data_IF_584081106659
#
_entry.id   IF_584081106659
#
_cell.length_a   1.000
_cell.length_b   1.000
_cell.length_c   1.000
_cell.angle_alpha   90.00
_cell.angle_beta   90.00
_cell.angle_gamma   90.00
#
_symmetry.space_group_name_H-M   'P 1'
#
loop_
_entity.id
_entity.type
_entity.pdbx_description
1 polymer ?
#
# COMPACT_ATOMS: atom_id res chain seq x y z
N UNK A 1 15.69 1.74 24.70
CA UNK A 1 15.09 1.58 22.95
C UNK A 1 13.81 2.19 22.55
N UNK A 2 13.98 2.94 23.05
CA UNK A 2 12.66 4.09 22.46
C UNK A 2 13.57 5.05 21.46
N UNK A 3 15.15 4.89 21.42
CA UNK A 3 16.37 5.62 20.87
C UNK A 3 16.58 5.29 19.21
N UNK A 4 15.42 4.29 18.90
CA UNK A 4 15.67 3.58 17.27
C UNK A 4 14.71 4.19 16.79
N UNK A 5 13.26 4.22 17.16
CA UNK A 5 12.20 4.45 16.76
C UNK A 5 11.92 5.78 17.72
N UNK A 6 11.64 6.93 17.18
CA UNK A 6 11.60 8.31 18.05
C UNK A 6 9.78 7.72 18.68
N UNK A 7 10.20 8.78 20.03
CA UNK A 7 9.26 8.32 21.33
C UNK A 7 7.82 8.31 20.33
N UNK A 8 7.62 9.09 19.11
CA UNK A 8 6.37 9.49 18.69
C UNK A 8 5.57 8.63 17.55
N UNK A 9 6.80 7.88 17.10
CA UNK A 9 6.91 6.87 16.13
C UNK A 9 4.82 6.04 16.24
N UNK A 10 4.15 5.99 15.26
CA UNK A 10 3.19 5.65 15.60
C UNK A 10 3.43 3.66 15.40
N UNK A 11 4.46 3.19 15.11
CA UNK A 11 5.52 1.82 14.81
C UNK A 11 5.22 1.75 16.50
N UNK A 12 5.38 2.09 17.45
CA UNK A 12 5.52 1.68 18.93
C UNK A 12 4.18 1.48 19.77
N UNK A 13 3.26 1.36 18.61
CA UNK A 13 1.69 1.12 19.79
C UNK A 13 1.32 -0.37 19.45
N UNK A 14 2.41 -1.10 19.01
CA UNK A 14 2.93 -2.95 18.80
C UNK A 14 3.95 -3.27 19.08
N UNK A 15 3.89 -4.34 19.85
CA UNK A 15 5.27 -5.21 20.45
C UNK A 15 6.05 -5.24 19.22
N UNK A 16 7.53 -5.36 20.03
CA UNK A 16 8.61 -5.15 19.04
C UNK A 16 8.84 -5.79 18.05
N UNK A 17 8.65 -6.92 18.68
CA UNK A 17 8.51 -8.80 17.68
C UNK A 17 8.06 -8.80 16.93
N UNK A 18 6.66 -8.62 17.32
CA UNK A 18 5.43 -7.95 16.24
C UNK A 18 5.91 -7.75 15.23
N UNK A 19 6.23 -5.84 15.20
CA UNK A 19 6.58 -4.92 14.13
C UNK A 19 7.79 -5.38 13.34
N UNK A 20 8.56 -6.61 14.18
CA UNK A 20 10.00 -6.71 13.04
C UNK A 20 9.49 -7.94 12.45
N UNK A 21 8.26 -9.15 12.70
CA UNK A 21 7.75 -10.33 12.36
C UNK A 21 7.20 -9.26 10.85
N UNK A 22 6.48 -8.28 11.18
CA UNK A 22 5.51 -7.87 10.33
C UNK A 22 5.91 -7.04 8.96
N UNK A 23 7.68 -6.44 9.47
CA UNK A 23 8.70 -6.33 8.41
C UNK A 23 9.05 -7.47 7.65
N UNK A 24 9.41 -8.12 8.07
CA UNK A 24 10.12 -9.74 7.55
C UNK A 24 8.89 -10.29 6.42
N UNK A 25 7.47 -9.83 6.85
CA UNK A 25 6.56 -10.22 5.87
C UNK A 25 6.43 -9.01 4.64
N UNK A 26 6.48 -7.84 5.09
CA UNK A 26 6.12 -6.73 3.83
C UNK A 26 7.71 -7.23 2.92
N UNK A 27 8.86 -7.76 3.64
CA UNK A 27 10.05 -7.13 2.76
C UNK A 27 10.33 -9.11 1.52
N UNK A 28 9.36 -10.01 2.42
CA UNK A 28 9.42 -11.27 1.88
C UNK A 28 8.34 -10.88 0.23
N UNK A 29 7.40 -10.10 0.42
CA UNK A 29 6.38 -9.62 0.13
C UNK A 29 6.94 -8.93 -1.61
N UNK A 30 8.12 -7.97 -1.20
CA UNK A 30 8.61 -7.69 -2.33
C UNK A 30 9.49 -8.54 -3.24
N UNK A 31 10.18 -9.58 -2.52
CA UNK A 31 10.98 -10.75 -3.12
C UNK A 31 10.34 -11.40 -3.88
N UNK A 32 9.40 -11.99 -3.50
CA UNK A 32 8.15 -12.61 -4.27
C UNK A 32 7.66 -12.03 -5.31
N UNK A 33 7.24 -10.81 -5.13
CA UNK A 33 6.54 -9.81 -6.50
C UNK A 33 7.84 -9.55 -7.58
N UNK A 34 9.09 -9.35 -6.95
CA UNK A 34 10.29 -9.31 -8.29
C UNK A 34 10.13 -11.07 -8.64
N UNK A 35 9.81 -12.50 -8.05
CA UNK A 35 10.33 -13.60 -8.46
C UNK A 35 8.81 -13.77 -9.52
N UNK A 36 7.78 -13.34 -9.43
CA UNK A 36 6.57 -13.60 -9.92
C UNK A 36 6.65 -12.88 -11.24
N UNK A 37 7.30 -11.81 -11.03
CA UNK A 37 7.22 -10.60 -12.69
C UNK A 37 8.63 -11.07 -13.37
N UNK A 38 9.54 -12.02 -13.02
CA UNK A 38 10.64 -12.19 -13.27
C UNK A 38 12.09 -11.20 -13.59
N UNK A 39 11.68 -10.46 -12.57
CA UNK A 39 12.49 -9.02 -12.66
C UNK A 39 11.65 -7.94 -13.26
N UNK A 40 10.90 -8.01 -14.16
CA UNK A 40 10.42 -6.91 -14.77
C UNK A 40 9.88 -5.73 -14.01
N UNK A 41 9.99 -4.26 -13.93
CA UNK A 41 9.65 -3.19 -13.44
C UNK A 41 8.23 -2.48 -13.19
N UNK A 42 7.63 -2.63 -12.03
CA UNK A 42 6.48 -2.04 -12.07
C UNK A 42 6.52 -0.59 -11.65
N UNK A 43 6.06 0.25 -10.92
CA UNK A 43 5.77 1.40 -10.26
C UNK A 43 5.76 0.86 -8.62
N UNK A 44 6.58 1.90 -8.11
CA UNK A 44 7.12 1.48 -6.56
C UNK A 44 5.79 1.30 -6.01
N UNK A 45 4.97 2.37 -6.06
CA UNK A 45 3.59 2.13 -5.61
C UNK A 45 2.79 0.95 -5.48
N UNK A 46 2.75 0.12 -6.29
CA UNK A 46 2.56 -0.98 -6.49
C UNK A 46 2.91 -2.47 -5.76
N UNK A 47 4.07 -2.28 -5.57
CA UNK A 47 5.36 -3.12 -4.64
C UNK A 47 4.72 -2.83 -3.20
N UNK A 48 5.06 -1.27 -2.76
CA UNK A 48 4.60 -1.38 -1.57
C UNK A 48 3.19 -1.57 -1.08
N UNK A 49 2.31 -1.28 -1.99
CA UNK A 49 0.79 -1.53 -1.76
C UNK A 49 0.54 -3.40 -1.10
N UNK A 50 1.42 -3.92 -2.09
CA UNK A 50 1.27 -5.24 -1.79
C UNK A 50 2.15 -5.94 -0.44
N UNK A 51 3.52 -5.25 -0.02
CA UNK A 51 4.34 -5.22 1.17
C UNK A 51 3.75 -4.70 1.61
N UNK A 52 3.07 -3.76 2.14
CA UNK A 52 2.18 -3.23 3.43
C UNK A 52 1.28 -3.81 3.62
N UNK A 53 0.05 -4.44 2.23
CA UNK A 53 -0.99 -5.70 2.75
C UNK A 53 -0.58 -6.29 3.38
N UNK A 54 0.45 -7.16 3.29
CA UNK A 54 0.76 -8.56 3.49
C UNK A 54 1.73 -8.38 5.25
N UNK A 55 2.13 -7.17 5.26
CA UNK A 55 2.52 -6.70 6.81
C UNK A 55 1.54 -6.38 7.45
N UNK A 56 0.56 -5.46 7.33
CA UNK A 56 -0.58 -5.72 8.25
C UNK A 56 -1.37 -6.99 8.62
N UNK A 57 -1.56 -7.64 7.07
CA UNK A 57 -2.21 -9.15 7.38
C UNK A 57 -1.84 -9.99 8.32
N UNK A 58 -0.18 -9.88 8.39
CA UNK A 58 0.28 -10.74 9.05
C UNK A 58 0.54 -10.48 10.97
N UNK A 59 -0.03 -9.33 11.27
CA UNK A 59 -0.61 -8.98 12.46
C UNK A 59 -1.46 -9.14 12.97
N UNK A 60 -1.93 -9.79 14.29
CA UNK A 60 -3.00 -9.90 14.93
C UNK A 60 -4.24 -8.89 14.86
N UNK A 61 -5.37 -9.05 14.88
CA UNK A 61 -6.43 -8.16 14.63
C UNK A 61 -6.64 -7.06 15.74
N UNK A 62 -5.82 -7.42 17.37
CA UNK A 62 -5.82 -6.35 18.04
C UNK A 62 -4.53 -5.22 17.78
N UNK A 63 -3.44 -6.15 17.23
CA UNK A 63 -2.03 -5.37 16.91
C UNK A 63 -2.10 -4.65 15.83
N UNK A 64 -3.18 -4.88 14.68
CA UNK A 64 -3.45 -4.10 13.61
C UNK A 64 -4.33 -2.95 13.67
N UNK A 65 -5.06 -3.06 14.19
CA UNK A 65 -6.19 -2.09 14.83
C UNK A 65 -5.24 -1.24 16.20
N UNK A 66 -4.32 -1.41 16.87
CA UNK A 66 -3.81 -0.54 17.59
C UNK A 66 -2.81 0.29 16.83
N UNK A 67 -2.15 -0.34 16.07
CA UNK A 67 -1.48 0.25 14.70
C UNK A 67 -2.20 1.18 14.31
N UNK A 68 -3.19 0.52 13.11
CA UNK A 68 -4.02 1.75 12.31
C UNK A 68 -4.44 2.99 13.11
N UNK A 69 -4.75 2.69 14.43
CA UNK A 69 -5.39 4.00 15.13
C UNK A 69 -4.54 4.81 15.97
N UNK A 70 -2.98 4.51 16.05
CA UNK A 70 -1.63 5.44 15.74
C UNK A 70 -1.58 5.68 14.64
N UNK A 71 -1.50 5.33 13.20
CA UNK A 71 -1.27 6.13 11.94
C UNK A 71 -1.81 7.50 11.83
N UNK A 72 -0.92 8.31 11.16
CA UNK A 72 -2.18 9.52 10.61
C UNK A 72 -2.64 9.21 9.30
N UNK A 73 -3.84 10.01 8.99
CA UNK A 73 -4.54 9.81 8.00
C UNK A 73 -5.82 8.59 8.24
N UNK A 74 -6.57 9.32 8.68
CA UNK A 74 -7.38 8.11 9.05
C UNK A 74 -8.63 8.14 8.33
N UNK A 75 -8.55 8.24 6.70
CA UNK A 75 -9.49 8.14 6.12
C UNK A 75 -10.21 7.46 6.15
N UNK A 76 -11.45 7.40 6.13
CA UNK A 76 -12.55 6.47 6.08
C UNK A 76 -12.77 5.79 4.85
N UNK A 77 -12.30 5.72 3.99
CA UNK A 77 -12.45 5.49 2.49
C UNK A 77 -10.85 5.90 1.73
N UNK A 78 -10.15 5.16 0.77
CA UNK A 78 -8.90 5.31 -0.07
C UNK A 78 -9.61 5.04 -1.04
N UNK A 79 -9.21 5.68 -2.35
CA UNK A 79 -9.44 5.31 -3.75
C UNK A 79 -8.01 4.73 -4.32
N UNK A 80 -8.23 4.47 -5.04
CA UNK A 80 -7.07 4.04 -6.44
C UNK A 80 -6.07 5.38 -6.39
N UNK A 81 -6.91 6.54 -6.89
CA UNK A 81 -6.00 7.54 -7.14
C UNK A 81 -5.07 8.05 -5.87
N UNK A 82 -5.65 7.40 -4.80
CA UNK A 82 -4.74 7.98 -3.06
C UNK A 82 -3.49 7.27 -3.30
N UNK A 83 -3.56 5.96 -3.86
CA UNK A 83 -2.86 5.17 -3.73
C UNK A 83 -1.43 4.93 -5.07
N UNK A 84 -0.84 6.22 -5.13
CA UNK A 84 0.24 6.28 -6.15
C UNK A 84 1.91 6.83 -5.48
N UNK A 85 2.85 6.60 -6.36
CA UNK A 85 3.74 6.77 -6.12
C UNK A 85 3.99 8.41 -5.70
N UNK A 86 3.43 9.51 -5.62
CA UNK A 86 3.29 10.45 -5.10
C UNK A 86 2.65 10.12 -3.62
N UNK A 87 1.90 10.27 -3.58
CA UNK A 87 1.64 10.05 -2.07
C UNK A 87 2.47 9.31 -1.38
N UNK A 88 2.88 7.63 -1.72
CA UNK A 88 3.89 6.97 -1.36
C UNK A 88 5.38 7.73 -0.58
N UNK A 89 5.65 8.66 -1.69
CA UNK A 89 6.84 9.37 -1.28
C UNK A 89 6.66 10.30 -0.17
N UNK A 90 5.58 11.21 -0.36
CA UNK A 90 5.50 12.34 0.38
C UNK A 90 5.00 11.24 2.28
N UNK A 91 4.49 10.46 2.16
CA UNK A 91 4.26 9.88 3.12
C UNK A 91 4.11 8.26 2.94
N UNK A 92 5.18 7.75 3.46
CA UNK A 92 5.10 5.90 3.55
C UNK A 92 4.34 5.21 4.13
N UNK A 93 4.50 6.25 5.80
CA UNK A 93 3.75 5.43 7.04
C UNK A 93 2.35 5.67 6.80
N UNK A 94 1.65 6.55 5.82
CA UNK A 94 0.19 6.89 5.89
C UNK A 94 -0.39 6.21 4.53
N UNK A 95 0.38 5.81 3.53
CA UNK A 95 0.39 5.24 2.28
C UNK A 95 0.56 3.78 2.63
N UNK A 96 1.19 3.02 3.79
CA UNK A 96 1.01 1.61 4.08
C UNK A 96 -0.74 1.49 5.38
N UNK A 97 -0.60 2.97 5.75
CA UNK A 97 -2.10 2.45 6.49
C UNK A 97 -3.20 2.40 5.28
N UNK A 98 -3.45 3.10 4.22
CA UNK A 98 -4.47 3.32 3.19
C UNK A 98 -3.89 1.86 2.11
N UNK A 99 -3.07 1.57 2.19
CA UNK A 99 -3.46 0.18 1.32
C UNK A 99 -3.69 -0.57 2.27
N UNK A 100 -3.23 -1.42 3.54
CA UNK A 100 -4.23 -1.99 4.11
C UNK A 100 -6.03 -1.96 4.48
N UNK A 101 -6.44 -0.51 4.41
CA UNK A 101 -7.85 -0.23 3.96
C UNK A 101 -8.56 -0.43 3.13
N UNK A 102 -7.61 -0.29 1.87
CA UNK A 102 -8.28 -0.20 0.69
C UNK A 102 -7.88 -2.30 0.49
N UNK A 103 -7.12 -2.84 1.05
CA UNK A 103 -7.23 -4.39 0.89
C UNK A 103 -8.22 -5.02 1.84
N UNK A 104 -8.49 -4.48 2.95
CA UNK A 104 -9.00 -5.40 3.57
C UNK A 104 -10.84 -5.00 3.07
N UNK A 105 -11.48 -4.19 1.90
CA UNK A 105 -12.30 -3.64 1.72
C UNK A 105 -12.25 -4.85 0.51
N UNK A 106 -11.84 -5.19 -0.40
CA UNK A 106 -11.55 -6.16 -1.48
C UNK A 106 -12.53 -7.35 -1.14
N UNK A 107 -13.47 -7.71 -2.16
CA UNK A 107 -13.93 -9.26 -2.14
C UNK A 107 -13.03 -10.36 -2.27
N UNK A 108 -12.15 -10.00 -3.41
CA UNK A 108 -11.40 -10.91 -3.69
C UNK A 108 -9.83 -10.05 -3.90
N UNK A 109 -9.55 -10.41 -2.57
CA UNK A 109 -7.81 -9.80 -2.32
C UNK A 109 -6.73 -10.60 -3.43
N UNK A 110 -7.12 -11.48 -3.41
CA UNK A 110 -5.98 -12.54 -3.89
C UNK A 110 -6.40 -12.35 -5.55
N UNK A 111 -7.39 -12.39 -5.95
CA UNK A 111 -7.61 -11.66 -7.58
C UNK A 111 -7.16 -10.30 -7.62
N UNK A 112 -7.35 -9.59 -6.47
CA UNK A 112 -6.50 -8.41 -6.77
C UNK A 112 -4.85 -8.19 -6.72
N UNK A 113 -4.56 -8.80 -6.03
CA UNK A 113 -3.17 -8.75 -5.77
C UNK A 113 -3.04 -9.79 -7.47
N UNK A 114 -3.65 -10.83 -8.08
CA UNK A 114 -2.84 -11.11 -9.09
C UNK A 114 -2.88 -10.23 -10.16
N UNK A 115 -3.80 -9.51 -10.33
CA UNK A 115 -3.79 -7.99 -10.99
C UNK A 115 -3.07 -7.43 -11.29
N UNK A 116 -2.34 -6.50 -10.28
CA UNK A 116 -1.01 -6.56 -9.84
C UNK A 116 0.00 -7.14 -11.00
N UNK A 117 0.10 -8.28 -10.32
CA UNK A 117 1.05 -8.60 -10.43
C UNK A 117 1.36 -9.15 -12.15
N UNK A 118 0.11 -8.69 -12.78
CA UNK A 118 -0.36 -9.05 -14.18
C UNK A 118 -0.13 -7.68 -14.93
N UNK A 119 0.15 -7.00 -14.30
CA UNK A 119 -0.31 -5.69 -14.78
C UNK A 119 -1.81 -5.22 -15.55
N UNK A 120 -2.82 -6.07 -14.74
CA UNK A 120 -4.38 -5.96 -15.39
C UNK A 120 -4.53 -4.39 -14.48
N UNK A 121 -4.31 -4.33 -13.42
CA UNK A 121 -4.18 -3.24 -12.06
C UNK A 121 -3.04 -2.86 -12.13
N UNK A 122 -3.04 -1.29 -11.91
CA UNK A 122 -1.83 -0.27 -12.06
C UNK A 122 -2.44 1.01 -10.55
N UNK A 123 -1.20 1.58 -10.33
CA UNK A 123 -1.51 2.82 -9.94
C UNK A 123 -1.04 4.08 -10.14
N UNK A 124 -1.03 4.24 -11.37
CA UNK A 124 -0.22 5.27 -12.31
C UNK A 124 -1.17 6.49 -12.69
N UNK A 125 -0.92 7.62 -12.13
CA UNK A 125 -1.58 8.85 -12.11
C UNK A 125 -1.62 9.33 -13.58
N UNK A 126 -2.48 8.51 -14.33
CA UNK A 126 -2.28 8.68 -16.14
C UNK A 126 -3.48 9.61 -16.27
N UNK A 127 -3.56 11.36 -16.48
CA UNK A 127 -4.19 12.29 -17.46
C UNK A 127 -4.69 11.74 -18.64
N UNK A 128 -3.73 10.50 -19.48
CA UNK A 128 -4.21 10.37 -20.33
C UNK A 128 -4.92 9.15 -20.92
N UNK A 129 -5.09 8.40 -19.95
CA UNK A 129 -6.26 7.56 -20.12
C UNK A 129 -7.29 8.23 -19.61
N UNK A 130 -7.79 8.91 -18.89
CA UNK A 130 -9.40 9.78 -19.22
C UNK A 130 -9.12 9.94 -20.81
N UNK A 131 -8.32 10.50 -21.30
CA UNK A 131 -8.41 11.14 -22.78
C UNK A 131 -8.52 10.15 -24.13
N UNK A 132 -8.40 8.63 -23.27
CA UNK A 132 -8.49 7.44 -24.50
C UNK A 132 -9.55 7.26 -24.98
N UNK A 133 -10.99 7.82 -23.86
CA UNK A 133 -12.23 7.70 -24.41
C UNK A 133 -12.75 9.57 -25.00
N UNK A 134 -13.02 9.24 -26.03
CA UNK A 134 -12.49 10.51 -26.92
C UNK A 134 -14.23 11.56 -26.70
N UNK A 135 -15.35 11.12 -26.48
CA UNK A 135 -16.47 12.05 -26.49
C UNK A 135 -16.50 13.04 -25.26
N UNK A 136 -15.66 13.20 -24.21
CA UNK A 136 -15.59 13.45 -22.54
C UNK A 136 -14.39 14.97 -22.88
N UNK A 137 -13.56 14.49 -23.79
CA UNK A 137 -12.71 15.43 -23.54
C UNK A 137 -11.98 17.04 -24.58
N UNK A 138 -13.27 17.83 -24.57
CA UNK A 138 -12.90 18.52 -25.17
C UNK A 138 -12.14 19.96 -24.36
N UNK A 139 -10.92 20.39 -24.54
CA UNK A 139 -9.78 21.44 -24.23
C UNK A 139 -10.35 22.36 -25.35
N UNK A 140 -11.02 23.41 -24.63
CA UNK A 140 -10.83 24.75 -25.08
C UNK A 140 -9.58 25.32 -24.76
N UNK A 141 -8.91 25.63 -25.86
CA UNK A 141 -8.03 26.26 -26.14
C UNK A 141 -8.27 28.39 -25.36
#
# INVERSE_FOLDING_TARGET
MSKLLGDQSPLIAIPIESLFSSIIAHELAHALLFQMRNGAGETIAEDEYVAYAMQYLSLTAPERESLLRAMPGQESYVTRDMLNDFFLTMSPITFGSWAWRHFEKQEDGCGFISGIVSGEIDFTLDAASRCLNPPECTINR
#
